data_IF_567876523975
#
_entry.id   IF_567876523975
#
_cell.length_a   1.000
_cell.length_b   1.000
_cell.length_c   1.000
_cell.angle_alpha   90.00
_cell.angle_beta   90.00
_cell.angle_gamma   90.00
#
_symmetry.space_group_name_H-M   'P 1'
#
loop_
_entity.id
_entity.type
_entity.pdbx_description
1 polymer ?
#
# COMPACT_ATOMS: atom_id res chain seq x y z
N UNK A 1 14.71 18.99 -3.36
CA UNK A 1 13.71 19.70 -1.95
C UNK A 1 14.92 19.80 -1.03
N UNK A 2 14.71 21.43 -0.25
CA UNK A 2 15.54 21.75 0.70
C UNK A 2 14.46 21.85 1.99
N UNK A 3 13.45 21.42 2.04
CA UNK A 3 13.18 21.24 3.61
C UNK A 3 12.48 20.39 4.23
N UNK A 4 12.02 20.91 5.57
CA UNK A 4 11.50 20.08 6.61
C UNK A 4 10.20 19.95 6.24
N UNK A 5 9.94 18.48 6.97
CA UNK A 5 8.38 18.11 6.64
C UNK A 5 8.12 17.48 7.85
N UNK A 6 6.87 17.86 8.88
CA UNK A 6 6.28 16.43 9.43
C UNK A 6 5.91 15.07 8.92
N UNK A 7 6.55 14.05 9.43
CA UNK A 7 7.00 12.74 8.89
C UNK A 7 6.58 11.54 10.16
N UNK A 8 5.43 11.87 10.67
CA UNK A 8 5.05 10.49 12.01
C UNK A 8 5.94 9.29 11.66
N UNK A 9 6.04 8.60 10.02
CA UNK A 9 7.13 7.42 10.88
C UNK A 9 8.05 7.58 10.89
N UNK A 10 9.18 8.71 10.17
CA UNK A 10 10.44 8.94 10.95
C UNK A 10 10.18 9.20 12.22
N UNK A 11 9.78 10.10 12.75
CA UNK A 11 9.03 10.60 14.33
C UNK A 11 9.50 8.80 14.80
N UNK A 12 9.02 7.88 14.28
CA UNK A 12 8.90 6.72 15.25
C UNK A 12 10.29 5.72 14.93
N UNK A 13 10.88 6.33 13.59
CA UNK A 13 12.23 5.52 13.71
C UNK A 13 13.44 6.68 14.39
N UNK A 14 13.21 7.49 15.19
CA UNK A 14 13.96 8.07 15.90
C UNK A 14 15.17 8.93 15.43
N UNK A 15 15.52 8.70 14.07
CA UNK A 15 16.73 9.05 13.30
C UNK A 15 16.14 10.53 12.31
N UNK A 16 17.03 12.00 12.04
CA UNK A 16 16.56 12.91 11.52
C UNK A 16 14.97 13.14 12.06
N UNK A 17 15.26 13.36 13.27
CA UNK A 17 13.60 14.33 14.03
C UNK A 17 14.09 15.32 14.81
N UNK A 18 13.43 16.58 14.19
CA UNK A 18 13.88 17.85 15.58
C UNK A 18 11.97 17.76 16.21
N UNK A 19 12.56 18.85 17.19
CA UNK A 19 11.07 19.37 17.59
C UNK A 19 10.26 20.03 17.04
N UNK A 20 10.88 20.83 16.20
CA UNK A 20 9.77 22.18 15.45
C UNK A 20 10.65 21.70 13.75
N UNK A 21 9.33 22.65 12.92
CA UNK A 21 9.73 22.73 11.52
C UNK A 21 11.17 23.75 11.80
N UNK A 22 11.11 24.71 12.72
CA UNK A 22 11.73 26.18 12.87
C UNK A 22 13.28 25.19 13.06
N UNK A 23 13.56 24.75 14.39
CA UNK A 23 14.94 23.78 14.81
C UNK A 23 15.46 22.82 13.77
N UNK A 24 14.53 22.21 12.56
CA UNK A 24 15.31 21.40 11.76
C UNK A 24 15.63 22.61 10.48
N UNK A 25 14.68 23.60 10.03
CA UNK A 25 15.46 24.28 9.34
C UNK A 25 16.09 25.46 9.86
N UNK A 26 17.08 25.15 10.94
CA UNK A 26 17.99 26.01 11.53
C UNK A 26 19.03 26.05 10.45
N UNK A 27 20.15 27.04 10.07
CA UNK A 27 20.91 27.18 9.31
C UNK A 27 22.25 25.71 10.16
N UNK A 28 22.69 24.89 9.41
CA UNK A 28 23.80 23.97 9.86
C UNK A 28 22.94 22.87 10.07
N UNK A 29 21.32 22.65 10.85
CA UNK A 29 21.21 21.29 11.42
C UNK A 29 20.86 20.65 10.20
N UNK A 30 19.57 20.37 9.59
CA UNK A 30 19.23 19.14 9.06
C UNK A 30 20.03 19.69 7.53
N UNK A 31 20.61 21.14 6.88
CA UNK A 31 20.87 21.66 5.53
C UNK A 31 21.76 22.89 5.84
N UNK A 32 23.05 22.84 5.28
CA UNK A 32 24.18 23.92 5.29
C UNK A 32 23.76 25.26 5.35
N UNK A 33 22.75 25.46 4.48
CA UNK A 33 22.42 26.93 3.89
C UNK A 33 21.19 26.89 4.91
N UNK A 34 20.01 25.86 5.78
CA UNK A 34 18.64 26.34 6.41
C UNK A 34 18.20 25.53 5.10
N UNK A 35 16.63 25.80 5.60
CA UNK A 35 15.52 25.38 4.47
C UNK A 35 15.20 26.25 2.99
N UNK A 36 14.85 25.98 2.09
CA UNK A 36 14.42 26.85 1.10
C UNK A 36 12.95 26.40 1.43
N UNK A 37 12.23 27.91 0.95
CA UNK A 37 10.41 27.97 1.08
C UNK A 37 10.10 27.33 0.31
N UNK A 38 9.29 26.27 0.24
CA UNK A 38 8.64 25.37 -0.84
C UNK A 38 7.11 25.36 -0.10
N UNK A 39 6.23 25.50 -1.19
CA UNK A 39 5.19 26.17 -1.21
C UNK A 39 4.54 24.16 -1.25
N UNK A 40 4.03 23.91 -0.39
CA UNK A 40 3.86 22.46 -0.12
C UNK A 40 2.32 22.50 -0.95
N UNK A 41 1.78 21.63 -1.18
CA UNK A 41 0.17 20.98 -1.82
C UNK A 41 -0.45 21.31 -1.05
N UNK A 42 -1.57 22.21 -1.73
CA UNK A 42 -2.59 22.60 -0.15
C UNK A 42 -3.63 21.17 0.16
N UNK A 43 -3.89 20.57 -0.93
CA UNK A 43 -4.51 19.86 -1.52
C UNK A 43 -3.67 18.47 -2.02
N UNK A 44 -4.32 17.12 -1.69
CA UNK A 44 -4.36 16.02 -1.74
C UNK A 44 -3.87 15.49 -3.14
N UNK A 45 -3.20 14.73 -4.30
CA UNK A 45 -2.94 14.54 -5.64
C UNK A 45 -2.87 12.74 -5.74
N UNK A 46 -3.29 12.65 -6.44
CA UNK A 46 -3.82 10.83 -6.78
C UNK A 46 -2.04 10.58 -7.47
N UNK A 47 -1.32 9.66 -6.91
CA UNK A 47 -0.35 8.75 -7.20
C UNK A 47 -0.83 7.31 -7.23
N UNK A 48 0.40 7.05 -7.69
CA UNK A 48 0.57 5.29 -7.92
C UNK A 48 0.78 5.06 -6.45
N UNK A 49 0.01 4.24 -6.17
CA UNK A 49 1.13 3.30 -5.09
C UNK A 49 0.89 1.67 -5.06
N UNK A 50 2.15 1.23 -5.02
CA UNK A 50 2.57 -0.07 -5.29
C UNK A 50 2.88 -0.35 -4.04
N UNK A 51 1.82 -1.51 -3.65
CA UNK A 51 1.82 -2.46 -2.21
C UNK A 51 1.80 -3.72 -3.10
N UNK A 52 2.86 -4.21 -3.88
CA UNK A 52 2.98 -5.82 -4.66
C UNK A 52 2.04 -7.13 -3.55
N UNK A 53 0.84 -6.99 -4.71
CA UNK A 53 0.71 -6.90 -6.14
C UNK A 53 0.01 -6.25 -5.93
N UNK A 54 -0.77 -4.85 -5.24
CA UNK A 54 -1.47 -4.24 -5.61
C UNK A 54 -0.79 -3.14 -6.16
N UNK A 55 -1.56 -2.79 -7.49
CA UNK A 55 -1.34 -1.49 -8.41
C UNK A 55 -2.32 -1.00 -8.19
N UNK A 56 -2.62 0.13 -7.24
CA UNK A 56 -3.34 1.23 -7.13
C UNK A 56 -2.89 2.68 -7.04
N UNK A 57 -3.98 3.71 -7.53
CA UNK A 57 -3.89 4.72 -6.98
C UNK A 57 -4.80 5.30 -5.86
N UNK A 58 -3.55 6.41 -5.15
CA UNK A 58 -4.39 7.34 -3.76
C UNK A 58 -4.12 8.56 -3.47
N UNK A 59 -4.65 8.85 -2.59
CA UNK A 59 -4.44 10.56 -2.61
C UNK A 59 -3.09 10.79 -1.88
N UNK A 60 -2.07 11.46 -1.75
CA UNK A 60 -0.96 11.59 -0.98
C UNK A 60 -0.01 12.97 -1.01
N UNK A 61 -0.57 13.69 -0.39
CA UNK A 61 0.45 14.95 -0.21
C UNK A 61 1.66 15.28 -0.52
N UNK A 62 2.18 14.15 0.44
CA UNK A 62 3.92 14.01 0.76
C UNK A 62 4.27 13.69 -0.68
N UNK A 63 3.66 12.78 -1.79
CA UNK A 63 4.41 12.50 -2.81
C UNK A 63 3.61 13.87 -3.83
N UNK A 64 3.02 14.49 -3.71
CA UNK A 64 2.71 15.49 -4.43
C UNK A 64 3.68 17.07 -4.62
N UNK A 65 4.27 17.28 -3.06
CA UNK A 65 5.13 17.87 -3.02
C UNK A 65 6.31 17.51 -3.49
N UNK A 66 6.59 16.11 -3.58
CA UNK A 66 7.93 15.70 -4.18
C UNK A 66 7.75 15.78 -5.63
N UNK A 67 6.66 16.26 -6.53
CA UNK A 67 6.95 16.10 -8.30
C UNK A 67 6.95 14.95 -8.58
N UNK A 68 6.24 14.27 -8.34
CA UNK A 68 6.01 12.91 -8.81
C UNK A 68 5.23 13.02 -9.81
N UNK A 69 4.93 11.67 -10.48
CA UNK A 69 3.78 11.80 -11.21
C UNK A 69 2.52 11.93 -10.84
N UNK A 70 1.75 12.83 -10.66
CA UNK A 70 0.84 12.92 -10.21
C UNK A 70 -0.55 12.61 -11.18
N UNK A 71 -1.75 12.52 -10.72
CA UNK A 71 -3.16 12.98 -11.43
C UNK A 71 -4.33 13.68 -10.67
N UNK A 72 -5.02 14.08 -11.29
CA UNK A 72 -5.95 14.95 -10.88
C UNK A 72 -7.16 13.96 -10.54
N UNK A 73 -7.68 12.80 -10.57
CA UNK A 73 -8.25 11.99 -9.99
C UNK A 73 -7.95 10.64 -10.15
N UNK A 74 -8.11 9.69 -9.27
CA UNK A 74 -7.95 7.79 -9.47
C UNK A 74 -7.95 7.42 -10.39
N UNK A 75 -9.58 7.94 -10.93
CA UNK A 75 -10.04 7.13 -12.00
C UNK A 75 -8.81 7.13 -13.45
N UNK A 76 -8.25 8.59 -13.36
CA UNK A 76 -7.25 8.96 -14.62
C UNK A 76 -5.65 8.36 -14.13
N UNK A 77 -5.54 8.19 -13.10
CA UNK A 77 -4.56 7.13 -12.12
C UNK A 77 -4.82 5.82 -12.56
N UNK A 78 -5.56 5.35 -12.88
CA UNK A 78 -6.03 4.03 -12.48
C UNK A 78 -6.10 3.50 -14.20
N UNK A 79 -6.16 4.56 -15.04
CA UNK A 79 -6.21 4.05 -16.62
C UNK A 79 -5.15 3.19 -17.08
N UNK A 80 -5.48 2.89 -18.32
CA UNK A 80 -4.58 1.24 -18.80
C UNK A 80 -3.18 2.48 -19.41
N UNK A 81 -2.17 2.45 -19.39
CA UNK A 81 -0.84 3.05 -19.57
C UNK A 81 -0.14 4.68 -18.99
N UNK A 82 -2.04 5.27 -17.84
CA UNK A 82 -1.37 5.97 -16.93
C UNK A 82 -0.24 5.89 -15.80
N UNK A 83 -0.61 5.54 -15.06
CA UNK A 83 0.33 4.86 -13.89
C UNK A 83 0.88 3.31 -13.87
N UNK A 84 -0.28 2.54 -14.56
CA UNK A 84 -0.27 1.34 -14.66
C UNK A 84 -0.33 1.23 -16.27
N UNK A 85 0.88 -0.44 -16.58
CA UNK A 85 0.13 -0.28 -17.38
C UNK A 85 -0.83 -1.57 -18.17
N UNK A 86 -1.51 -2.14 -17.03
CA UNK A 86 -2.88 -2.98 -17.00
C UNK A 86 -3.87 -1.93 -16.59
N UNK A 87 -3.39 -1.13 -15.64
CA UNK A 87 -4.44 -0.34 -15.34
C UNK A 87 -4.03 -0.77 -13.81
N UNK A 88 -5.04 -0.14 -12.82
CA UNK A 88 -5.13 -0.54 -11.54
C UNK A 88 -5.39 -1.74 -11.34
N UNK A 89 -5.10 -2.74 -10.25
CA UNK A 89 -5.40 -4.05 -9.42
C UNK A 89 -6.76 -3.81 -8.56
N UNK A 90 -7.67 -4.37 -9.07
CA UNK A 90 -8.78 -4.40 -8.03
C UNK A 90 -8.23 -5.42 -6.82
N UNK A 91 -8.91 -4.61 -5.52
CA UNK A 91 -7.67 -5.43 -4.30
C UNK A 91 -9.17 -6.54 -4.04
N UNK A 92 -8.06 -7.89 -3.60
CA UNK A 92 -8.84 -8.80 -3.46
C UNK A 92 -9.98 -8.80 -2.47
N UNK A 93 -10.93 -9.42 -2.03
CA UNK A 93 -12.47 -8.80 -1.31
C UNK A 93 -11.54 -9.30 0.45
N UNK A 94 -11.81 -7.92 1.08
CA UNK A 94 -12.16 -8.61 2.77
C UNK A 94 -13.32 -8.90 3.05
N UNK A 95 -13.71 -9.78 3.85
CA UNK A 95 -12.79 -11.22 3.89
C UNK A 95 -12.42 -11.80 2.71
N UNK A 96 -11.04 -12.45 3.07
CA UNK A 96 -10.72 -13.52 2.30
C UNK A 96 -10.88 -14.73 2.82
N UNK A 97 -10.29 -15.98 1.61
CA UNK A 97 -10.30 -17.18 2.00
C UNK A 97 -8.65 -17.61 2.04
N UNK A 98 -8.18 -18.32 3.14
CA UNK A 98 -7.19 -18.95 2.76
C UNK A 98 -6.52 -20.39 3.15
N UNK A 99 -5.66 -21.28 3.00
CA UNK A 99 -5.36 -22.65 3.32
C UNK A 99 -4.54 -22.37 4.67
N UNK A 100 -5.96 -22.95 5.82
CA UNK A 100 -5.72 -22.90 7.05
C UNK A 100 -4.48 -24.43 7.19
N UNK A 101 -5.50 -25.53 7.08
CA UNK A 101 -4.33 -27.20 7.49
C UNK A 101 -4.67 -27.21 6.46
N UNK A 102 -3.26 -27.86 6.01
CA UNK A 102 -2.98 -28.66 5.00
C UNK A 102 -3.26 -30.34 4.87
N UNK A 103 -2.85 -30.88 5.47
CA UNK A 103 -2.45 -32.69 5.48
C UNK A 103 -3.14 -32.63 7.35
N UNK A 104 -3.37 -33.88 7.20
CA UNK A 104 -4.59 -34.43 6.86
C UNK A 104 -5.76 -33.76 6.32
N UNK A 105 -6.38 -32.59 6.10
CA UNK A 105 -7.24 -32.46 6.93
C UNK A 105 -8.00 -31.54 6.27
N UNK A 106 -7.13 -30.22 5.17
CA UNK A 106 -7.45 -29.72 3.85
C UNK A 106 -8.32 -28.63 4.24
N UNK A 107 -8.39 -27.62 4.72
CA UNK A 107 -9.30 -26.88 4.68
C UNK A 107 -9.02 -25.03 4.63
N UNK A 108 -9.79 -24.79 4.39
CA UNK A 108 -9.59 -23.43 4.51
C UNK A 108 -10.13 -22.18 5.47
N UNK A 109 -9.81 -21.68 5.45
CA UNK A 109 -10.55 -20.51 6.88
C UNK A 109 -10.88 -19.27 6.23
N UNK A 110 -11.59 -18.31 6.72
CA UNK A 110 -11.77 -17.10 6.37
C UNK A 110 -10.87 -16.44 7.16
N UNK A 111 -10.60 -15.03 6.60
CA UNK A 111 -10.16 -13.99 7.19
C UNK A 111 -9.87 -12.57 6.80
N UNK A 112 -10.11 -11.71 8.14
CA UNK A 112 -10.26 -10.24 7.89
C UNK A 112 -9.29 -9.50 8.26
N UNK A 113 -7.87 -10.11 7.90
CA UNK A 113 -6.75 -9.43 8.56
C UNK A 113 -6.67 -8.59 7.15
N UNK A 114 -6.54 -7.61 7.12
CA UNK A 114 -6.06 -6.86 5.48
C UNK A 114 -5.20 -7.18 4.48
N UNK A 115 -3.72 -7.28 5.70
CA UNK A 115 -2.32 -7.59 5.37
C UNK A 115 -2.62 -9.09 4.64
N UNK A 116 -2.96 -10.03 5.77
CA UNK A 116 -2.67 -11.38 4.79
C UNK A 116 -4.03 -11.51 3.70
N UNK A 117 -5.07 -11.00 3.27
CA UNK A 117 -5.45 -10.57 1.83
C UNK A 117 -5.10 -10.25 0.96
N UNK A 118 -4.07 -9.27 1.33
CA UNK A 118 -3.62 -8.37 0.46
C UNK A 118 -1.95 -9.12 -0.10
N UNK A 119 -1.59 -9.93 0.50
CA UNK A 119 -0.44 -10.74 0.15
C UNK A 119 -0.13 -11.26 -1.47
N UNK A 120 -1.34 -11.00 -1.95
CA UNK A 120 -1.46 -11.73 -3.67
C UNK A 120 -0.61 -13.20 -3.49
N UNK A 121 -1.09 -14.14 -2.71
CA UNK A 121 -0.56 -15.82 -2.98
C UNK A 121 -1.36 -16.19 -2.31
N UNK A 122 -2.11 -17.38 -2.58
CA UNK A 122 -2.90 -18.32 -1.86
C UNK A 122 -4.06 -17.44 -1.38
N UNK A 123 -4.78 -16.72 -1.67
CA UNK A 123 -5.67 -16.30 -1.20
C UNK A 123 -7.05 -15.95 -1.98
N UNK A 124 -8.39 -16.53 -1.65
CA UNK A 124 -9.28 -17.25 -2.68
C UNK A 124 -10.35 -15.85 -2.16
N UNK A 125 -11.04 -15.35 -3.26
CA UNK A 125 -12.32 -14.75 -2.53
C UNK A 125 -13.63 -15.34 -2.31
N UNK A 126 -13.59 -16.99 -1.98
CA UNK A 126 -14.44 -17.57 -1.43
C UNK A 126 -14.01 -19.17 -0.83
N UNK A 127 -14.66 -19.57 -0.28
CA UNK A 127 -14.54 -20.94 0.34
C UNK A 127 -14.39 -22.20 -0.39
N UNK A 128 -15.02 -21.70 -1.58
CA UNK A 128 -15.60 -22.63 -2.69
C UNK A 128 -14.30 -22.75 -3.55
N UNK A 129 -14.05 -21.69 -3.65
CA UNK A 129 -12.58 -21.51 -5.13
C UNK A 129 -11.31 -21.65 -4.12
N UNK A 130 -11.35 -21.53 -2.73
CA UNK A 130 -9.78 -21.98 -1.93
C UNK A 130 -10.14 -23.52 -2.09
N UNK A 131 -11.34 -24.31 -1.74
CA UNK A 131 -11.34 -25.45 -1.91
C UNK A 131 -11.05 -26.53 -3.22
N UNK A 132 -11.86 -25.77 -4.10
CA UNK A 132 -11.80 -26.15 -5.87
C UNK A 132 -10.38 -27.10 -5.62
N UNK A 133 -10.68 -28.17 -6.65
CA UNK A 133 -9.31 -29.04 -6.87
C UNK A 133 -8.50 -28.06 -7.96
N UNK A 134 -7.45 -27.93 -7.05
CA UNK A 134 -6.07 -27.73 -8.04
C UNK A 134 -5.74 -26.27 -7.32
N UNK A 135 -6.74 -25.44 -6.49
CA UNK A 135 -6.86 -24.30 -5.87
C UNK A 135 -5.99 -24.16 -4.88
N UNK A 136 -6.72 -24.14 -3.77
CA UNK A 136 -5.82 -24.26 -2.19
C UNK A 136 -4.78 -25.63 -2.40
N UNK A 137 -5.77 -26.90 -2.68
CA UNK A 137 -5.19 -28.03 -2.56
C UNK A 137 -5.33 -29.04 -4.00
N UNK A 138 -4.30 -29.90 -3.78
CA UNK A 138 -4.47 -30.63 -5.48
C UNK A 138 -5.92 -31.71 -5.44
N UNK A 139 -6.08 -32.17 -4.28
CA UNK A 139 -7.53 -32.68 -4.08
C UNK A 139 -8.94 -32.02 -4.02
N UNK A 140 -8.52 -30.55 -3.40
CA UNK A 140 -9.97 -30.17 -2.79
C UNK A 140 -9.82 -30.46 -1.55
N UNK A 141 -10.88 -29.50 -0.33
CA UNK A 141 -10.87 -29.51 0.81
C UNK A 141 -10.96 -31.16 1.22
N UNK A 142 -11.32 -31.23 2.22
CA UNK A 142 -11.91 -32.48 2.83
C UNK A 142 -13.40 -32.46 3.65
N UNK A 143 -14.19 -32.86 3.01
CA UNK A 143 -15.39 -32.80 2.82
C UNK A 143 -16.08 -32.79 4.45
N UNK A 144 -16.15 -33.18 5.30
CA UNK A 144 -15.93 -33.70 6.32
C UNK A 144 -15.61 -33.35 7.80
N UNK A 145 -14.61 -31.54 7.90
CA UNK A 145 -13.67 -31.64 9.03
C UNK A 145 -14.54 -31.23 10.10
#
# INVERSE_FOLDING_TARGET
MRTCRRDDTQCLKGSNVWESLEVCCARGVAFPNGCQEVELSKEECWVAQMDFPSKRCGPSRSQCDRGWKVYETEEECCEEDAAFPEGCTELPPVPCWIVDVYDPVRLCRKVTDVATCYRGWGVFESEEICCAKGAGFPEGCTKDA
#
